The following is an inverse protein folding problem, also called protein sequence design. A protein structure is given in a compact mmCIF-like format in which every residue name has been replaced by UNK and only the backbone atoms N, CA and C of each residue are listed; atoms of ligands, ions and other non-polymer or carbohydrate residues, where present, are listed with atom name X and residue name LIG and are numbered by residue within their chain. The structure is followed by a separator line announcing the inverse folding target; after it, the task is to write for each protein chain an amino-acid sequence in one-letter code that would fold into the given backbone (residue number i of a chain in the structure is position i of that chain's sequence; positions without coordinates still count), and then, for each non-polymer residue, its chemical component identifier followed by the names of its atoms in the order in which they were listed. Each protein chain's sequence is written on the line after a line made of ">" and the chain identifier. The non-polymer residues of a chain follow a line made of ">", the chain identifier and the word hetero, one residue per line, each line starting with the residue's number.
data_IF_871443337859
#
_entry.id   IF_871443337859
#
_cell.length_a   1.000
_cell.length_b   1.000
_cell.length_c   1.000
_cell.angle_alpha   90.00
_cell.angle_beta   90.00
_cell.angle_gamma   90.00
#
_symmetry.space_group_name_H-M   'P 1'
#
loop_
_entity.id
_entity.type
_entity.pdbx_description
1 polymer ?
#
# COMPACT_ATOMS: atom_id res chain seq x y z
N UNK A 1 16.11 4.91 -13.04
CA UNK A 1 15.35 4.91 -11.47
C UNK A 1 14.97 3.07 -11.30
N UNK A 2 15.86 2.87 -10.70
CA UNK A 2 15.57 1.16 -10.49
C UNK A 2 14.48 1.00 -9.46
N UNK A 3 13.98 -0.09 -9.56
CA UNK A 3 12.08 -0.41 -9.02
C UNK A 3 12.51 -0.85 -7.46
N UNK A 4 13.61 -0.96 -6.96
CA UNK A 4 13.97 -1.71 -5.83
C UNK A 4 13.80 -0.19 -4.83
N UNK A 5 14.04 0.91 -5.46
CA UNK A 5 13.74 2.27 -4.44
C UNK A 5 12.33 2.45 -4.27
N UNK A 6 11.28 1.33 -5.06
CA UNK A 6 9.71 2.21 -4.67
C UNK A 6 8.84 1.43 -3.66
N UNK A 7 10.27 0.61 -3.19
CA UNK A 7 9.35 -0.80 -2.20
C UNK A 7 9.75 0.05 -1.04
N UNK A 8 10.82 1.20 -0.20
CA UNK A 8 11.21 1.27 0.27
C UNK A 8 12.11 3.06 0.70
N UNK A 9 11.50 4.37 0.79
CA UNK A 9 11.41 5.19 1.25
C UNK A 9 10.17 5.21 1.65
N UNK A 10 10.36 4.94 3.57
CA UNK A 10 9.25 5.23 4.41
C UNK A 10 8.83 6.32 4.37
N UNK A 11 7.71 6.89 3.75
CA UNK A 11 7.64 8.14 3.48
C UNK A 11 8.01 9.10 4.29
N UNK A 12 8.99 9.87 4.10
CA UNK A 12 9.96 11.05 5.20
C UNK A 12 8.46 11.35 5.51
N UNK A 13 8.23 12.24 6.13
CA UNK A 13 6.73 12.97 7.12
C UNK A 13 6.20 14.08 5.85
N UNK A 14 7.57 14.80 5.14
CA UNK A 14 7.31 15.34 4.24
C UNK A 14 6.32 14.93 3.21
N UNK A 15 6.61 13.83 2.48
CA UNK A 15 6.18 13.27 1.10
C UNK A 15 4.41 13.27 1.56
N UNK A 16 4.13 12.54 2.33
CA UNK A 16 2.19 12.63 3.06
C UNK A 16 1.87 13.96 3.37
N UNK A 17 2.74 14.75 4.06
CA UNK A 17 2.36 16.06 4.45
C UNK A 17 1.98 16.75 3.17
N UNK A 18 2.70 16.61 2.14
CA UNK A 18 2.76 17.58 1.17
C UNK A 18 1.46 17.34 0.37
N UNK A 19 1.55 15.92 0.14
CA UNK A 19 0.32 14.86 -0.85
C UNK A 19 -1.41 15.20 0.15
N UNK A 20 -1.38 15.50 1.16
CA UNK A 20 -2.41 15.70 2.28
C UNK A 20 -2.55 16.93 2.59
N UNK A 21 -1.74 17.69 2.22
CA UNK A 21 -1.73 19.28 2.84
C UNK A 21 -1.76 19.08 4.41
N UNK A 22 -1.58 18.27 4.86
CA UNK A 22 -1.93 18.22 6.73
C UNK A 22 -0.69 17.97 7.12
N UNK A 23 0.30 18.93 8.16
CA UNK A 23 1.28 18.42 8.86
C UNK A 23 1.18 18.14 10.31
N UNK A 24 -0.24 17.73 10.33
CA UNK A 24 -0.13 17.27 11.88
C UNK A 24 -0.77 15.47 11.43
N UNK A 25 0.14 14.72 12.34
CA UNK A 25 -0.47 13.14 12.48
C UNK A 25 -1.99 13.02 12.33
N UNK A 26 -2.38 13.53 12.91
CA UNK A 26 -3.84 12.91 13.24
C UNK A 26 -4.50 13.51 12.00
N UNK A 27 -4.31 14.68 11.42
CA UNK A 27 -5.19 15.20 9.91
C UNK A 27 -4.39 13.90 9.01
N UNK A 28 -3.39 13.94 8.89
CA UNK A 28 -3.01 13.17 8.24
C UNK A 28 -3.79 11.67 7.77
N UNK A 29 -4.03 11.22 9.18
CA UNK A 29 -4.54 9.74 9.21
C UNK A 29 -6.33 10.36 8.90
N UNK A 30 -7.07 11.18 9.21
CA UNK A 30 -8.26 11.54 8.85
C UNK A 30 -8.13 11.55 7.36
N UNK A 31 -7.51 12.58 6.81
CA UNK A 31 -7.09 12.72 5.42
C UNK A 31 -7.35 11.28 4.67
N UNK A 32 -6.61 10.36 4.94
CA UNK A 32 -6.42 9.34 4.45
C UNK A 32 -7.60 7.97 4.39
N UNK A 33 -7.79 8.33 5.74
CA UNK A 33 -9.18 7.87 5.93
C UNK A 33 -10.46 7.88 4.91
N UNK A 34 -10.64 9.51 5.29
CA UNK A 34 -11.54 9.82 4.00
C UNK A 34 -11.39 9.48 3.25
N UNK A 35 -10.55 9.42 2.55
CA UNK A 35 -10.22 9.10 1.14
C UNK A 35 -10.34 7.38 0.59
N UNK A 36 -10.60 6.94 1.79
CA UNK A 36 -10.16 5.52 1.57
C UNK A 36 -9.08 4.68 0.89
N UNK A 37 -7.89 6.04 1.59
CA UNK A 37 -6.92 4.95 0.46
C UNK A 37 -6.03 4.48 1.90
N UNK A 38 -5.03 3.09 1.83
CA UNK A 38 -4.71 1.76 3.00
C UNK A 38 -3.38 2.81 3.22
N UNK A 39 -3.27 2.61 4.28
CA UNK A 39 -2.12 2.95 4.90
C UNK A 39 -2.46 2.27 6.25
N UNK A 40 -1.01 2.40 7.01
CA UNK A 40 -0.50 1.80 8.16
C UNK A 40 -0.26 2.44 8.85
N UNK A 41 0.69 2.65 9.99
CA UNK A 41 1.27 3.22 11.45
C UNK A 41 2.63 2.47 11.33
N UNK A 42 3.75 3.51 11.07
CA UNK A 42 5.25 2.73 11.18
C UNK A 42 5.72 2.82 12.94
N UNK A 43 6.32 2.11 12.93
CA UNK A 43 7.28 2.18 14.41
C UNK A 43 7.56 3.55 14.86
N UNK A 44 7.81 4.39 13.97
CA UNK A 44 7.97 6.12 14.76
C UNK A 44 6.03 6.59 14.66
N UNK A 45 4.88 5.94 14.75
CA UNK A 45 3.94 6.20 14.96
C UNK A 45 3.50 7.24 13.55
N UNK A 46 4.07 7.12 12.56
CA UNK A 46 3.78 8.14 11.00
C UNK A 46 2.87 7.11 10.10
N UNK A 47 1.64 7.67 9.39
CA UNK A 47 1.06 7.22 8.23
C UNK A 47 2.22 6.91 7.11
N UNK A 48 2.22 5.64 7.06
CA UNK A 48 2.77 5.32 5.68
C UNK A 48 1.61 4.52 4.70
N UNK A 49 1.96 4.96 3.29
CA UNK A 49 1.02 4.56 2.44
C UNK A 49 2.33 3.91 1.42
N UNK A 50 1.32 2.70 0.33
CA UNK A 50 2.23 2.27 -0.45
C UNK A 50 1.93 3.49 -1.65
N UNK A 51 2.77 3.66 -2.75
CA UNK A 51 2.79 4.31 -4.04
C UNK A 51 1.67 3.92 -4.44
N UNK A 52 1.29 2.71 -4.97
CA UNK A 52 0.14 1.79 -5.96
C UNK A 52 -1.13 2.28 -4.79
N UNK A 53 -1.30 3.43 -4.26
CA UNK A 53 -2.77 3.00 -3.50
C UNK A 53 -2.92 4.60 -3.83
N UNK A 54 -1.48 5.27 -4.02
CA UNK A 54 -1.58 7.03 -4.43
C UNK A 54 -1.99 7.31 -5.80
N UNK A 55 -1.42 6.81 -6.29
CA UNK A 55 -1.27 6.38 -8.12
C UNK A 55 -2.25 5.72 -8.69
N UNK A 56 -3.03 5.31 -8.24
CA UNK A 56 -4.20 3.83 -8.43
C UNK A 56 -4.01 3.24 -9.55
N UNK A 57 -2.51 2.84 -8.96
CA UNK A 57 -2.18 1.26 -10.25
C UNK A 57 -2.51 0.41 -9.11
N UNK A 58 -2.92 0.87 -7.72
CA UNK A 58 -2.60 -0.49 -6.94
C UNK A 58 -4.14 -1.61 -7.82
N UNK A 59 -3.71 -3.22 -8.78
CA UNK A 59 -4.68 -3.39 -9.54
C UNK A 59 -5.69 -3.85 -8.36
N UNK A 60 -7.07 -3.65 -8.46
CA UNK A 60 -8.06 -4.36 -7.98
C UNK A 60 -7.56 -5.82 -7.97
N UNK A 61 -7.11 -6.33 -6.76
CA UNK A 61 -6.76 -7.77 -6.48
C UNK A 61 -8.00 -8.61 -7.07
N UNK A 62 -8.20 -8.64 -8.65
CA UNK A 62 -8.99 -9.92 -9.45
C UNK A 62 -8.95 -11.03 -8.01
N UNK A 63 -9.95 -11.31 -7.64
CA UNK A 63 -10.00 -12.63 -7.04
C UNK A 63 -9.72 -13.72 -8.39
N UNK A 64 -8.35 -13.75 -8.59
CA UNK A 64 -8.19 -14.86 -8.98
C UNK A 64 -8.76 -15.88 -8.37
N UNK A 65 -9.19 -16.69 -8.93
CA UNK A 65 -9.26 -18.10 -8.39
C UNK A 65 -8.20 -18.93 -8.34
N UNK A 66 -8.11 -18.43 -7.04
CA UNK A 66 -6.60 -19.18 -6.49
C UNK A 66 -6.98 -20.64 -6.51
N UNK A 67 -7.20 -20.98 -7.06
CA UNK A 67 -7.22 -22.88 -7.51
C UNK A 67 -6.34 -23.23 -7.51
N UNK A 68 -5.51 -23.04 -6.59
CA UNK A 68 -3.95 -24.08 -5.80
C UNK A 68 -4.83 -24.98 -5.62
N UNK A 69 -4.41 -25.75 -6.71
CA UNK A 69 -4.91 -27.46 -7.12
C UNK A 69 -3.35 -28.39 -6.27
N UNK A 70 -3.20 -29.04 -5.60
CA UNK A 70 -1.88 -29.35 -5.00
C UNK A 70 -1.78 -30.39 -5.98
N UNK A 71 -0.02 -30.73 -6.21
CA UNK A 71 0.53 -31.86 -7.31
C UNK A 71 0.33 -33.18 -6.79
N UNK A 72 -0.36 -33.24 -5.53
CA UNK A 72 -0.98 -34.99 -5.04
C UNK A 72 -2.55 -35.29 -6.00
N UNK A 73 -3.31 -34.12 -6.55
CA UNK A 73 -4.42 -34.33 -7.28
C UNK A 73 -4.42 -34.55 -8.58
N UNK A 74 -3.33 -34.68 -9.28
CA UNK A 74 -3.09 -34.51 -10.33
C UNK A 74 -2.92 -36.00 -10.74
N UNK A 75 -3.87 -36.59 -11.27
CA UNK A 75 -3.79 -38.13 -11.92
C UNK A 75 -2.28 -38.31 -12.94
N UNK A 76 -1.77 -39.96 -12.30
CA UNK A 76 -0.42 -39.94 -13.01
C UNK A 76 -0.96 -40.26 -14.33
N UNK A 77 -0.39 -39.60 -15.32
CA UNK A 77 -0.18 -39.78 -16.88
C UNK A 77 0.24 -41.65 -17.23
#
# INVERSE_FOLDING_TARGET
>A
MSAADKIMRPGAHGDVAELTGAHTKRRQIQNLARNGIPHTINAAGWPVVMWSAVDGSAKTRADADCGWSSNAMRPAA
#
